data_IF_496942880173
#
_entry.id   IF_496942880173
#
_cell.length_a   1.000
_cell.length_b   1.000
_cell.length_c   1.000
_cell.angle_alpha   90.00
_cell.angle_beta   90.00
_cell.angle_gamma   90.00
#
_symmetry.space_group_name_H-M   'P 1'
#
loop_
_entity.id
_entity.type
_entity.pdbx_description
1 polymer ?
#
# COMPACT_ATOMS: atom_id res chain seq x y z
N UNK A 1 -6.62 -4.91 -17.25
CA UNK A 1 -5.81 -3.73 -16.39
C UNK A 1 -5.07 -4.66 -15.68
N UNK A 2 -3.43 -3.63 -15.16
CA UNK A 2 -2.47 -4.39 -14.52
C UNK A 2 -2.49 -4.11 -13.19
N UNK A 3 -2.02 -5.17 -12.51
CA UNK A 3 -1.49 -5.44 -11.34
C UNK A 3 -0.32 -5.93 -11.10
N UNK A 4 0.37 -4.43 -9.79
CA UNK A 4 1.47 -4.79 -9.54
C UNK A 4 1.69 -4.89 -7.84
N UNK A 5 2.73 -5.95 -7.93
CA UNK A 5 3.07 -6.22 -6.16
C UNK A 5 4.23 -5.43 -5.94
N UNK A 6 3.98 -4.25 -4.34
CA UNK A 6 5.21 -4.31 -3.69
C UNK A 6 5.56 -4.55 -2.51
N UNK A 7 6.62 -4.15 -2.10
CA UNK A 7 6.90 -4.54 -0.84
C UNK A 7 7.60 -3.26 0.12
N UNK A 8 6.90 -2.53 1.35
CA UNK A 8 7.35 -1.47 1.86
C UNK A 8 7.85 -1.57 3.12
N UNK A 9 8.46 -0.51 3.76
CA UNK A 9 9.05 -0.83 5.21
C UNK A 9 8.04 -0.06 5.98
N UNK A 10 7.41 -0.54 6.99
CA UNK A 10 6.07 0.22 7.56
C UNK A 10 6.58 0.16 9.16
N UNK A 11 6.65 1.44 9.86
CA UNK A 11 7.19 1.47 11.04
C UNK A 11 5.92 2.04 11.87
N UNK A 12 5.63 0.83 12.61
CA UNK A 12 4.49 0.85 13.72
C UNK A 12 4.64 1.94 14.83
N UNK A 13 5.94 1.84 15.14
CA UNK A 13 7.06 2.58 16.29
C UNK A 13 8.22 2.73 16.30
N UNK A 14 8.95 3.29 16.96
CA UNK A 14 10.43 3.76 16.99
C UNK A 14 11.31 2.18 16.50
N UNK A 15 10.38 1.46 17.61
CA UNK A 15 11.14 -0.02 17.26
C UNK A 15 10.60 -0.95 16.98
N UNK A 16 9.81 -0.79 16.09
CA UNK A 16 8.50 -2.08 15.36
C UNK A 16 8.15 -1.46 14.17
N UNK A 17 9.52 -2.67 12.85
CA UNK A 17 9.24 -2.40 11.69
C UNK A 17 9.20 -4.01 11.16
N UNK A 18 7.95 -3.60 10.13
CA UNK A 18 7.19 -4.44 9.61
C UNK A 18 7.56 -4.67 8.07
N UNK A 19 7.64 -5.49 7.19
CA UNK A 19 7.23 -5.18 5.86
C UNK A 19 6.07 -5.53 5.38
N UNK A 20 5.31 -4.59 4.59
CA UNK A 20 3.96 -4.84 4.03
C UNK A 20 4.28 -5.32 3.00
N UNK A 21 3.06 -5.82 2.13
CA UNK A 21 3.10 -6.31 0.71
C UNK A 21 2.01 -5.40 0.20
N UNK A 22 1.91 -5.01 -0.89
CA UNK A 22 1.33 -3.74 -1.40
C UNK A 22 0.83 -4.41 -2.89
N UNK A 23 -0.49 -4.95 -2.93
CA UNK A 23 -1.07 -4.63 -4.08
C UNK A 23 -1.53 -3.70 -4.63
N UNK A 24 -1.38 -3.48 -6.38
CA UNK A 24 -2.26 -2.43 -6.81
C UNK A 24 -2.83 -2.91 -8.21
N UNK A 25 -3.80 -2.14 -8.36
CA UNK A 25 -4.60 -2.94 -9.41
C UNK A 25 -5.11 -1.53 -10.08
N UNK A 26 -4.06 -0.89 -11.38
CA UNK A 26 -3.77 0.46 -11.71
C UNK A 26 -5.58 0.39 -12.90
N UNK A 27 -5.60 1.34 -12.42
CA UNK A 27 -6.83 2.02 -13.25
C UNK A 27 -6.19 2.65 -14.30
N UNK A 28 -5.59 3.30 -14.24
CA UNK A 28 -4.45 4.40 -15.42
C UNK A 28 -3.16 3.52 -15.31
N UNK A 29 -2.04 4.00 -16.13
CA UNK A 29 -0.44 3.22 -16.28
C UNK A 29 -0.45 4.25 -15.16
N UNK A 30 -0.87 5.37 -14.54
CA UNK A 30 0.07 5.87 -13.74
C UNK A 30 -0.79 5.87 -12.32
N UNK A 31 -2.01 5.40 -12.50
CA UNK A 31 -2.88 6.27 -11.38
C UNK A 31 -3.85 4.67 -10.99
N UNK A 32 -3.11 4.74 -9.37
CA UNK A 32 -3.70 3.45 -8.96
C UNK A 32 -5.30 3.45 -8.94
N UNK A 33 -6.08 2.20 -8.75
CA UNK A 33 -7.31 1.79 -8.54
C UNK A 33 -8.03 1.54 -6.96
N UNK A 34 -7.30 0.28 -7.51
CA UNK A 34 -7.66 -0.49 -5.67
C UNK A 34 -6.44 -1.33 -5.17
N UNK A 35 -5.97 -0.86 -3.58
CA UNK A 35 -5.26 -1.18 -3.24
C UNK A 35 -5.73 -2.53 -2.07
N UNK A 36 -4.61 -3.15 -2.31
CA UNK A 36 -4.65 -4.42 -1.26
C UNK A 36 -3.50 -4.52 -0.51
N UNK A 37 -3.48 -4.17 0.88
CA UNK A 37 -2.00 -4.19 1.87
C UNK A 37 -2.39 -5.84 2.83
N UNK A 38 -1.06 -6.32 2.78
CA UNK A 38 -1.38 -7.51 3.61
C UNK A 38 0.20 -7.81 4.42
N UNK A 39 0.16 -8.14 5.61
CA UNK A 39 1.28 -8.63 6.41
C UNK A 39 2.32 -9.64 5.60
N UNK A 40 2.90 -9.76 6.48
CA UNK A 40 4.28 -10.64 5.77
C UNK A 40 3.32 -12.31 5.98
N UNK A 41 2.52 -12.56 6.16
CA UNK A 41 1.79 -13.63 6.47
C UNK A 41 0.62 -13.77 5.56
N UNK A 42 0.45 -12.45 4.90
CA UNK A 42 -1.27 -12.67 4.04
C UNK A 42 -2.43 -12.12 4.58
N UNK A 43 -2.26 -12.09 5.73
CA UNK A 43 -3.29 -11.56 6.33
C UNK A 43 -3.86 -9.92 5.93
N UNK A 44 -4.86 -9.76 4.95
CA UNK A 44 -5.19 -8.44 5.04
C UNK A 44 -5.12 -7.34 6.09
N UNK A 45 -5.04 -5.94 5.76
CA UNK A 45 -4.20 -5.13 6.77
C UNK A 45 -5.56 -4.13 6.21
N UNK A 46 -5.34 -3.49 4.90
CA UNK A 46 -5.96 -2.60 4.36
C UNK A 46 -6.38 -3.26 3.15
N UNK A 47 -7.62 -2.63 2.54
CA UNK A 47 -8.18 -2.64 1.25
C UNK A 47 -9.24 -1.30 0.92
N UNK A 48 -8.67 -1.05 -0.22
CA UNK A 48 -9.59 0.70 -0.59
C UNK A 48 -9.35 1.10 -1.98
N UNK A 49 -10.03 1.93 -2.45
CA UNK A 49 -9.74 2.45 -3.88
C UNK A 49 -8.98 3.69 -3.29
N UNK A 50 -7.87 3.75 -4.27
CA UNK A 50 -6.84 4.89 -4.15
C UNK A 50 -8.04 6.30 -4.27
N UNK A 51 -9.13 6.73 -4.75
CA UNK A 51 -9.52 7.81 -4.73
C UNK A 51 -10.63 7.82 -3.27
N UNK A 52 -10.73 7.04 -2.71
CA UNK A 52 -11.59 7.17 -1.07
C UNK A 52 -10.59 7.70 0.31
N UNK A 53 -9.38 8.02 -0.63
CA UNK A 53 -8.17 8.88 0.38
C UNK A 53 -8.36 8.61 2.10
N UNK A 54 -8.12 7.41 1.94
CA UNK A 54 -8.16 6.37 3.14
C UNK A 54 -7.87 6.97 4.41
N UNK A 55 -7.61 7.11 5.59
CA UNK A 55 -7.08 7.85 6.87
C UNK A 55 -6.28 6.61 7.59
N UNK A 56 -6.30 5.14 7.11
CA UNK A 56 -5.41 4.31 8.04
C UNK A 56 -3.97 4.62 8.12
N UNK A 57 -3.18 3.97 8.81
CA UNK A 57 -1.95 4.23 8.86
C UNK A 57 -1.39 3.32 7.82
N UNK A 58 -1.97 2.35 7.55
CA UNK A 58 -1.79 1.41 6.63
C UNK A 58 -1.48 2.03 4.86
N UNK A 59 -2.78 3.04 5.12
CA UNK A 59 -2.85 3.57 3.63
C UNK A 59 -2.09 4.60 3.52
N UNK A 60 -1.70 5.43 4.48
CA UNK A 60 -1.22 6.35 4.44
C UNK A 60 0.68 6.28 3.89
N UNK A 61 0.92 4.98 4.50
CA UNK A 61 2.36 4.42 4.11
C UNK A 61 2.43 4.33 2.74
N UNK A 62 0.97 3.70 2.00
CA UNK A 62 1.47 3.45 0.85
C UNK A 62 1.49 4.33 -0.40
N UNK A 63 0.00 5.79 0.30
CA UNK A 63 0.76 6.70 -0.07
C UNK A 63 1.95 7.69 -0.29
N UNK A 64 2.46 7.90 0.89
CA UNK A 64 3.67 7.93 0.87
C UNK A 64 4.92 7.49 0.05
N UNK A 65 4.36 5.83 -0.06
CA UNK A 65 5.68 5.45 -1.02
C UNK A 65 5.33 5.96 -2.02
N UNK A 66 4.14 5.79 -2.33
CA UNK A 66 3.68 6.76 -4.42
C UNK A 66 4.66 7.96 -4.41
N UNK A 67 4.20 8.92 -3.32
CA UNK A 67 4.97 10.18 -3.49
C UNK A 67 6.21 10.23 -3.53
N UNK A 68 6.70 9.56 -3.06
CA UNK A 68 8.37 9.03 -3.52
C UNK A 68 8.93 8.43 -4.36
N UNK A 69 8.16 8.23 -4.85
CA UNK A 69 8.21 6.85 -6.27
C UNK A 69 9.00 5.73 -5.94
N UNK A 70 8.33 5.06 -5.21
CA UNK A 70 8.95 4.08 -4.34
C UNK A 70 7.63 2.82 -5.66
N UNK A 71 6.75 3.33 -5.33
CA UNK A 71 5.61 2.15 -6.08
C UNK A 71 5.71 2.58 -7.51
#
# INVERSE_FOLDING_TARGET
>A
MKTTQHSILFEDTEDHHVWLNVEIEWAQPEVPGIVCVTDEWGGELAYFAWEDDDQSAEAQAVYDAYDEGRL
#
